data_IF_558170430231
#
_entry.id   IF_558170430231
#
_cell.length_a   1.000
_cell.length_b   1.000
_cell.length_c   1.000
_cell.angle_alpha   90.00
_cell.angle_beta   90.00
_cell.angle_gamma   90.00
#
_symmetry.space_group_name_H-M   'P 1'
#
loop_
_entity.id
_entity.type
_entity.pdbx_description
1 polymer ?
#
# COMPACT_ATOMS: atom_id res chain seq x y z
N UNK A 1 -10.87 90.27 -5.45
CA UNK A 1 -10.74 89.60 -4.24
C UNK A 1 -10.71 87.95 -4.97
N UNK A 2 -9.70 87.11 -4.71
CA UNK A 2 -10.04 86.20 -3.88
C UNK A 2 -11.01 85.09 -4.58
N UNK A 3 -10.19 83.80 -5.42
CA UNK A 3 -9.04 83.27 -5.10
C UNK A 3 -9.53 82.17 -6.73
N UNK A 4 -8.20 81.56 -7.25
CA UNK A 4 -7.52 80.45 -6.87
C UNK A 4 -8.75 79.35 -6.82
N UNK A 5 -8.43 78.08 -8.07
CA UNK A 5 -7.78 76.77 -8.42
C UNK A 5 -8.78 75.92 -8.55
N UNK A 6 -8.41 74.89 -9.29
CA UNK A 6 -7.28 73.93 -9.81
C UNK A 6 -8.10 72.97 -11.08
N UNK A 7 -7.38 73.16 -12.15
CA UNK A 7 -7.26 71.64 -12.73
C UNK A 7 -6.77 70.56 -12.39
N UNK A 8 -7.09 69.93 -12.71
CA UNK A 8 -6.24 68.39 -13.39
C UNK A 8 -6.81 67.00 -13.45
N UNK A 9 -6.95 66.58 -15.27
CA UNK A 9 -7.41 65.25 -15.75
C UNK A 9 -6.47 64.22 -15.03
N UNK A 10 -7.02 62.80 -14.89
CA UNK A 10 -6.50 62.21 -15.61
C UNK A 10 -7.22 60.77 -15.09
N UNK A 11 -7.69 59.59 -16.19
CA UNK A 11 -7.63 58.24 -15.93
C UNK A 11 -9.01 57.25 -15.71
N UNK A 12 -9.23 56.68 -16.82
CA UNK A 12 -10.14 55.37 -16.82
C UNK A 12 -10.53 54.64 -15.85
N UNK A 13 -11.59 54.20 -15.82
CA UNK A 13 -12.26 52.91 -15.16
C UNK A 13 -13.42 52.68 -15.55
N UNK A 14 -14.00 51.59 -15.71
CA UNK A 14 -14.70 50.34 -15.86
C UNK A 14 -16.04 50.34 -17.02
N UNK A 15 -16.47 49.36 -16.87
CA UNK A 15 -16.36 48.03 -16.81
C UNK A 15 -17.39 47.45 -18.05
N UNK A 16 -16.64 46.06 -18.13
CA UNK A 16 -17.43 45.46 -19.43
C UNK A 16 -17.99 43.62 -18.13
N UNK A 17 -18.87 43.80 -17.32
CA UNK A 17 -19.42 42.69 -17.01
C UNK A 17 -19.44 41.94 -17.67
N UNK A 18 -18.94 40.89 -18.19
CA UNK A 18 -19.02 39.64 -18.23
C UNK A 18 -18.78 38.84 -17.30
N UNK A 19 -19.48 38.08 -16.62
CA UNK A 19 -19.84 37.14 -15.51
C UNK A 19 -19.24 35.83 -15.81
N UNK A 20 -18.05 35.44 -16.13
CA UNK A 20 -17.52 33.90 -16.19
C UNK A 20 -17.35 33.60 -14.94
N UNK A 21 -18.16 33.38 -14.28
CA UNK A 21 -17.75 32.21 -12.71
C UNK A 21 -17.54 30.82 -13.55
N UNK A 22 -16.15 30.56 -13.52
CA UNK A 22 -15.22 29.65 -13.70
C UNK A 22 -13.77 29.36 -12.90
N UNK A 23 -13.87 28.23 -12.25
CA UNK A 23 -12.23 28.17 -11.08
C UNK A 23 -12.08 28.74 -10.15
N UNK A 24 -12.86 28.10 -9.17
CA UNK A 24 -12.04 27.88 -8.10
C UNK A 24 -11.03 27.46 -8.06
N UNK A 25 -9.74 27.96 -7.94
CA UNK A 25 -8.46 27.67 -7.51
C UNK A 25 -7.53 28.69 -6.51
N UNK A 26 -7.19 27.81 -5.46
CA UNK A 26 -6.04 28.38 -4.94
C UNK A 26 -5.63 29.87 -3.79
N UNK A 27 -6.37 29.99 -2.46
CA UNK A 27 -5.60 30.26 -2.03
C UNK A 27 -5.26 29.93 -1.02
N UNK A 28 -3.69 30.56 -0.98
CA UNK A 28 -2.80 30.40 -0.09
C UNK A 28 -3.52 30.36 1.64
N UNK A 29 -3.29 29.27 2.41
CA UNK A 29 -3.41 29.40 4.20
C UNK A 29 -2.12 29.73 4.76
N UNK A 30 -2.48 31.20 5.34
CA UNK A 30 -1.85 31.35 6.65
C UNK A 30 -2.54 31.98 7.78
N UNK A 31 -3.02 31.33 9.00
CA UNK A 31 -3.60 32.58 9.56
C UNK A 31 -3.60 31.74 10.93
N UNK A 32 -2.49 31.59 11.12
CA UNK A 32 -1.64 32.11 12.59
C UNK A 32 -0.14 31.56 12.51
N UNK A 33 1.10 32.34 12.26
CA UNK A 33 2.22 31.58 12.44
C UNK A 33 2.41 30.59 11.39
N UNK A 34 3.81 30.39 11.08
CA UNK A 34 4.39 29.49 9.96
C UNK A 34 4.05 27.86 10.04
N UNK A 35 2.28 27.66 10.87
CA UNK A 35 2.22 26.68 10.67
C UNK A 35 0.91 26.15 10.40
N UNK A 36 0.95 24.69 9.68
CA UNK A 36 0.30 23.85 8.85
C UNK A 36 -0.78 23.10 9.82
N UNK A 37 -1.72 23.63 9.78
CA UNK A 37 -3.11 22.91 11.10
C UNK A 37 -4.77 23.16 10.19
N UNK A 38 -5.28 22.44 10.35
CA UNK A 38 -6.77 21.75 10.12
C UNK A 38 -7.82 21.88 11.00
N UNK A 39 -8.72 23.04 11.05
CA UNK A 39 -9.95 22.63 12.37
C UNK A 39 -10.88 21.82 12.21
N UNK A 40 -11.37 21.65 10.95
CA UNK A 40 -12.10 20.55 10.10
C UNK A 40 -12.02 19.71 9.87
N UNK A 41 -12.81 18.88 10.82
CA UNK A 41 -12.47 17.11 10.22
C UNK A 41 -13.01 16.37 9.26
N UNK A 42 -13.46 17.00 8.36
CA UNK A 42 -14.56 16.83 7.27
C UNK A 42 -13.69 16.98 5.69
N UNK A 43 -12.66 18.37 5.84
CA UNK A 43 -12.12 18.68 4.61
C UNK A 43 -11.05 18.70 4.95
N UNK A 44 -10.38 18.42 6.45
CA UNK A 44 -8.86 17.27 6.93
C UNK A 44 -8.65 15.90 5.49
N UNK A 45 -7.58 16.22 4.55
CA UNK A 45 -7.25 15.76 3.91
C UNK A 45 -5.76 15.79 3.66
N UNK A 46 -5.29 14.45 3.27
CA UNK A 46 -3.91 14.50 3.59
C UNK A 46 -3.27 13.79 2.22
N UNK A 47 -1.54 14.33 1.89
CA UNK A 47 -1.13 14.12 0.11
C UNK A 47 0.38 13.88 0.27
N UNK A 48 1.05 13.62 -0.57
CA UNK A 48 2.19 13.20 -0.46
C UNK A 48 2.77 14.50 -1.16
N UNK A 49 2.61 15.53 -1.25
CA UNK A 49 2.88 16.40 -1.91
C UNK A 49 3.67 17.35 -0.90
N UNK A 50 5.31 17.25 -1.08
CA UNK A 50 5.80 18.26 0.07
C UNK A 50 6.13 19.67 -0.14
N UNK A 51 5.30 19.85 -1.16
CA UNK A 51 5.07 21.26 -1.09
C UNK A 51 4.28 22.00 -0.50
N UNK A 52 3.06 20.78 0.09
CA UNK A 52 2.03 21.57 0.63
C UNK A 52 1.64 21.36 2.03
N UNK A 53 0.51 22.10 2.69
CA UNK A 53 0.47 21.15 4.31
C UNK A 53 -0.04 20.38 4.49
N UNK A 54 -0.01 19.74 3.48
CA UNK A 54 -0.50 18.26 3.34
C UNK A 54 0.21 17.02 3.35
N UNK A 55 1.49 17.24 3.21
CA UNK A 55 2.64 16.55 3.23
C UNK A 55 2.86 15.98 4.69
N UNK A 56 3.43 14.80 4.58
CA UNK A 56 3.86 13.48 5.30
C UNK A 56 4.29 14.10 6.90
N UNK A 57 4.75 15.44 6.71
CA UNK A 57 5.51 15.61 8.18
C UNK A 57 4.40 17.10 8.83
N UNK A 58 3.51 17.18 7.75
CA UNK A 58 2.21 17.83 9.01
C UNK A 58 1.10 17.27 9.30
N UNK A 59 0.99 15.75 9.01
CA UNK A 59 -0.10 14.51 9.22
C UNK A 59 -0.43 14.53 10.50
N UNK A 60 0.09 15.04 11.65
CA UNK A 60 -0.07 15.27 13.02
C UNK A 60 -0.97 16.26 13.42
N UNK A 61 -0.82 17.48 12.84
CA UNK A 61 -1.12 18.98 13.04
C UNK A 61 -2.73 18.80 11.91
N UNK A 62 -2.86 18.12 11.11
CA UNK A 62 -3.55 18.62 10.05
C UNK A 62 -5.05 18.14 10.64
N UNK A 63 -5.00 17.12 11.80
CA UNK A 63 -6.30 16.43 12.13
C UNK A 63 -6.09 15.88 13.62
N UNK A 64 -6.96 16.06 14.83
CA UNK A 64 -6.69 15.46 16.16
C UNK A 64 -6.56 14.12 16.22
N UNK A 65 -7.37 13.07 15.14
CA UNK A 65 -7.40 11.94 14.78
C UNK A 65 -6.39 11.29 14.28
N UNK A 66 -5.53 12.52 13.83
CA UNK A 66 -4.20 11.61 13.15
C UNK A 66 -2.59 12.70 13.81
N UNK A 67 -3.11 12.73 15.08
CA UNK A 67 -2.10 13.37 16.18
C UNK A 67 -1.09 12.35 16.29
N UNK A 68 -1.47 11.01 16.50
CA UNK A 68 -0.20 9.39 16.50
C UNK A 68 0.56 9.88 15.31
N UNK A 69 0.76 9.99 13.81
CA UNK A 69 1.16 10.33 13.47
C UNK A 69 2.27 10.74 13.22
N UNK A 70 2.98 11.82 14.53
CA UNK A 70 3.65 12.55 15.08
C UNK A 70 4.55 11.47 16.27
N UNK A 71 4.52 10.10 16.56
CA UNK A 71 4.65 9.85 17.63
C UNK A 71 5.90 9.21 16.86
N UNK A 72 6.86 9.06 18.17
CA UNK A 72 8.08 8.60 18.20
C UNK A 72 8.58 7.23 18.66
N UNK A 73 7.47 6.75 19.02
CA UNK A 73 7.14 5.45 19.81
C UNK A 73 7.08 4.19 18.57
N UNK A 74 6.33 4.34 17.95
CA UNK A 74 6.62 2.48 16.74
C UNK A 74 5.69 3.37 15.03
N UNK A 75 6.21 4.32 14.65
CA UNK A 75 5.49 4.77 13.55
C UNK A 75 6.50 3.90 12.16
N UNK A 76 6.00 3.58 11.20
CA UNK A 76 5.56 2.97 10.04
C UNK A 76 6.03 3.99 8.73
N UNK A 77 6.68 3.77 7.43
CA UNK A 77 7.52 2.33 7.63
C UNK A 77 9.04 2.92 8.27
N UNK A 78 9.77 1.99 8.36
CA UNK A 78 11.48 1.76 8.81
C UNK A 78 12.35 1.34 7.62
N UNK A 79 13.39 1.63 8.18
CA UNK A 79 14.77 0.76 6.86
C UNK A 79 14.78 -0.14 7.93
N UNK A 80 15.10 -1.50 7.29
CA UNK A 80 14.69 -2.71 8.07
C UNK A 80 16.70 -3.35 7.58
N UNK A 81 17.34 -2.55 8.85
CA UNK A 81 18.76 -3.42 8.71
C UNK A 81 19.06 -4.70 8.86
N UNK A 82 19.53 -5.25 8.08
CA UNK A 82 19.57 -6.65 8.34
C UNK A 82 20.14 -7.19 9.06
N UNK A 83 21.35 -6.65 9.67
CA UNK A 83 22.74 -6.85 10.16
C UNK A 83 22.37 -6.91 11.79
N UNK A 84 21.49 -5.72 11.50
CA UNK A 84 21.07 -5.62 13.00
C UNK A 84 19.53 -6.33 13.69
N UNK A 85 19.08 -6.58 12.78
CA UNK A 85 17.60 -7.63 12.65
C UNK A 85 18.20 -8.69 13.52
N UNK A 86 17.25 -9.05 14.68
CA UNK A 86 17.43 -10.56 15.83
C UNK A 86 16.86 -11.83 15.25
N UNK A 87 17.38 -12.57 14.93
CA UNK A 87 16.70 -13.92 15.11
C UNK A 87 15.26 -14.10 15.90
N UNK A 88 14.40 -14.77 15.08
CA UNK A 88 13.50 -15.31 15.72
C UNK A 88 13.03 -16.26 15.73
N UNK A 89 11.56 -17.04 16.56
CA UNK A 89 10.88 -18.61 16.72
C UNK A 89 9.75 -17.67 15.68
N UNK A 90 9.55 -16.05 15.73
CA UNK A 90 8.08 -15.93 15.16
C UNK A 90 8.26 -16.32 14.11
N UNK A 91 6.63 -16.82 13.80
CA UNK A 91 6.05 -17.44 12.71
C UNK A 91 4.68 -16.99 12.57
N UNK A 92 4.10 -17.39 11.22
CA UNK A 92 2.95 -17.07 11.37
C UNK A 92 1.85 -18.05 9.81
N UNK A 93 0.52 -18.08 10.24
CA UNK A 93 -0.05 -19.12 9.52
C UNK A 93 -0.96 -18.45 8.57
N UNK A 94 -0.88 -18.94 7.20
CA UNK A 94 -1.80 -18.65 6.00
C UNK A 94 -2.98 -19.69 5.90
N UNK A 95 -4.32 -19.28 6.35
CA UNK A 95 -5.29 -20.02 6.10
C UNK A 95 -6.19 -19.67 4.52
N UNK A 96 -6.20 -20.64 4.05
CA UNK A 96 -7.27 -20.81 2.75
C UNK A 96 -6.27 -19.60 1.66
N UNK A 97 -5.30 -19.46 2.06
CA UNK A 97 -4.46 -18.49 1.05
C UNK A 97 -4.64 -18.48 -0.33
N UNK A 98 -4.80 -19.89 -1.27
CA UNK A 98 -5.32 -20.32 -2.31
C UNK A 98 -5.94 -20.06 -2.95
N UNK A 99 -7.40 -19.31 -2.00
CA UNK A 99 -8.80 -19.14 -2.15
C UNK A 99 -8.62 -17.96 -2.59
N UNK A 100 -10.07 -17.45 -3.73
CA UNK A 100 -9.95 -16.22 -4.25
C UNK A 100 -10.97 -15.72 -3.33
N UNK A 101 -11.13 -14.25 -2.72
CA UNK A 101 -12.17 -13.61 -2.35
C UNK A 101 -12.86 -12.38 -3.07
N UNK A 102 -14.16 -12.39 -2.87
CA UNK A 102 -14.85 -11.25 -3.89
C UNK A 102 -14.33 -9.90 -3.15
N UNK A 103 -13.66 -8.76 -4.44
CA UNK A 103 -13.01 -7.58 -3.82
C UNK A 103 -13.90 -6.60 -4.74
N UNK A 104 -13.36 -5.50 -4.31
CA UNK A 104 -13.93 -4.13 -5.50
C UNK A 104 -12.77 -3.06 -5.27
N UNK A 105 -12.89 -2.69 -6.30
CA UNK A 105 -11.56 -1.17 -6.28
C UNK A 105 -12.10 -0.28 -7.02
N UNK A 106 -11.45 1.35 -6.08
CA UNK A 106 -12.11 2.37 -6.77
C UNK A 106 -10.82 3.28 -6.55
N UNK A 107 -10.92 4.88 -7.12
CA UNK A 107 -9.64 5.58 -6.88
C UNK A 107 -10.32 6.20 -5.58
N UNK A 108 -9.26 6.08 -4.29
CA UNK A 108 -9.26 6.76 -3.02
C UNK A 108 -8.52 7.53 -3.18
N UNK A 109 -7.65 8.63 -4.24
CA UNK A 109 -7.07 9.68 -4.46
C UNK A 109 -5.44 9.56 -3.72
N UNK A 110 -5.35 8.29 -3.23
CA UNK A 110 -4.00 7.94 -2.03
C UNK A 110 -2.98 6.85 -2.62
N UNK A 111 -3.89 5.96 -2.69
CA UNK A 111 -3.32 4.61 -3.59
C UNK A 111 -4.07 3.61 -4.34
N UNK A 112 -4.07 2.59 -4.97
CA UNK A 112 -4.55 1.65 -6.06
C UNK A 112 -4.93 0.57 -4.92
N UNK A 113 -6.04 0.33 -4.72
CA UNK A 113 -6.21 -0.64 -3.70
C UNK A 113 -7.55 -1.46 -4.30
N UNK A 114 -7.66 -2.80 -3.51
CA UNK A 114 -8.42 -3.99 -3.60
C UNK A 114 -9.08 -4.13 -2.39
N UNK A 115 -10.46 -3.63 -1.81
CA UNK A 115 -10.91 -4.24 -0.60
C UNK A 115 -11.83 -5.34 -0.65
N UNK A 116 -12.04 -6.29 0.28
CA UNK A 116 -12.59 -7.42 0.61
C UNK A 116 -14.39 -6.96 0.49
N UNK A 117 -14.56 -7.98 -0.26
CA UNK A 117 -16.17 -7.59 0.26
C UNK A 117 -16.65 -9.03 1.74
N UNK A 118 -16.48 -8.70 2.69
CA UNK A 118 -16.96 -9.66 3.62
C UNK A 118 -17.46 -10.21 3.76
N UNK A 119 -18.67 -9.60 3.32
CA UNK A 119 -20.40 -10.00 3.04
C UNK A 119 -20.36 -10.62 2.58
N UNK A 120 -20.26 -11.13 1.00
CA UNK A 120 -20.22 -11.90 0.00
C UNK A 120 -19.29 -13.04 0.18
N UNK A 121 -18.36 -13.17 0.98
CA UNK A 121 -17.54 -14.05 1.03
C UNK A 121 -17.76 -15.04 2.04
N UNK A 122 -17.91 -16.61 1.55
CA UNK A 122 -18.13 -17.42 1.69
C UNK A 122 -16.97 -18.31 2.84
N UNK A 123 -15.57 -17.68 2.61
CA UNK A 123 -14.41 -18.10 3.34
C UNK A 123 -13.41 -17.26 3.10
N UNK A 124 -13.31 -16.98 4.86
CA UNK A 124 -12.50 -15.99 4.93
C UNK A 124 -11.10 -16.45 4.91
N UNK A 125 -9.79 -15.90 3.85
CA UNK A 125 -8.23 -15.75 3.97
C UNK A 125 -8.25 -15.26 5.55
N UNK A 126 -7.68 -16.17 6.41
CA UNK A 126 -7.24 -16.25 7.87
C UNK A 126 -5.88 -15.72 8.20
N UNK A 127 -5.29 -15.29 8.81
CA UNK A 127 -3.74 -14.94 9.57
C UNK A 127 -3.68 -15.62 10.52
N UNK A 128 -2.62 -16.61 11.29
CA UNK A 128 -2.62 -16.39 12.87
C UNK A 128 -1.05 -16.24 12.85
N UNK A 129 -0.81 -15.70 14.16
CA UNK A 129 0.76 -15.75 14.53
C UNK A 129 0.77 -16.11 15.40
N UNK A 130 2.62 -16.89 15.56
CA UNK A 130 2.69 -17.55 16.72
C UNK A 130 4.14 -17.08 17.06
N UNK A 131 4.31 -17.53 18.49
CA UNK A 131 5.68 -16.89 18.92
C UNK A 131 6.29 -15.70 18.69
N UNK A 132 4.90 -14.55 18.40
CA UNK A 132 5.17 -12.96 18.61
C UNK A 132 5.28 -12.42 19.59
N UNK A 133 6.10 -11.77 20.13
CA UNK A 133 5.84 -11.21 22.13
C UNK A 133 4.59 -10.38 21.76
N UNK A 134 3.86 -10.15 22.65
CA UNK A 134 2.45 -9.46 22.76
C UNK A 134 1.41 -9.73 21.89
N UNK A 135 1.19 -10.96 21.12
CA UNK A 135 0.96 -11.36 20.29
C UNK A 135 -0.64 -12.76 21.11
N UNK A 136 -1.60 -12.78 21.00
CA UNK A 136 -2.13 -13.92 21.00
C UNK A 136 -2.26 -15.02 20.19
N UNK A 137 -1.47 -16.62 20.07
CA UNK A 137 -1.75 -17.30 19.06
C UNK A 137 -2.92 -17.88 18.40
N UNK A 138 -4.03 -17.52 19.38
CA UNK A 138 -5.21 -17.90 19.67
C UNK A 138 -6.11 -17.14 18.34
N UNK A 139 -5.79 -16.11 18.29
CA UNK A 139 -6.52 -14.85 17.31
C UNK A 139 -6.20 -14.85 15.67
N UNK A 140 -7.27 -14.54 15.32
CA UNK A 140 -7.30 -14.42 13.52
C UNK A 140 -7.61 -13.20 13.30
N UNK A 141 -6.36 -12.77 12.35
CA UNK A 141 -7.03 -11.56 11.41
C UNK A 141 -7.19 -12.28 9.83
N UNK A 142 -8.40 -12.04 9.86
CA UNK A 142 -9.07 -11.62 8.39
C UNK A 142 -8.81 -10.76 7.47
N UNK A 143 -8.39 -11.06 6.20
CA UNK A 143 -8.08 -10.18 5.08
C UNK A 143 -8.85 -9.09 4.63
N UNK A 144 -8.61 -8.14 4.54
CA UNK A 144 -9.47 -6.97 4.26
C UNK A 144 -9.47 -6.16 2.98
N UNK A 145 -7.71 -6.27 2.80
CA UNK A 145 -7.53 -4.79 1.59
C UNK A 145 -5.98 -5.46 1.32
N UNK A 146 -5.45 -5.14 0.18
CA UNK A 146 -4.57 -5.14 -0.68
C UNK A 146 -4.54 -4.06 -1.85
N UNK A 147 -3.63 -3.00 -1.33
CA UNK A 147 -3.01 -2.15 -2.06
C UNK A 147 -1.68 -2.01 -2.38
N UNK A 148 -1.29 -1.05 -2.84
CA UNK A 148 0.00 -0.91 -3.58
C UNK A 148 0.84 0.81 -3.10
N UNK A 149 1.94 0.89 -2.55
CA UNK A 149 2.54 1.55 -2.88
C UNK A 149 3.50 1.79 -3.97
N UNK A 150 3.95 2.65 -4.35
CA UNK A 150 4.54 2.90 -6.08
C UNK A 150 5.02 4.50 -6.20
N UNK A 151 6.42 4.71 -6.62
CA UNK A 151 7.21 6.02 -6.67
C UNK A 151 6.93 6.72 -7.95
N UNK A 152 7.52 8.23 -7.70
CA UNK A 152 7.88 8.61 -8.86
C UNK A 152 8.58 7.95 -9.42
N UNK A 153 10.05 7.04 -9.48
CA UNK A 153 11.06 6.60 -10.13
C UNK A 153 10.74 5.60 -10.14
N UNK A 154 11.60 4.72 -11.38
CA UNK A 154 11.65 3.02 -11.11
C UNK A 154 12.38 2.24 -10.24
N UNK A 155 13.15 3.08 -8.78
CA UNK A 155 14.11 2.54 -7.57
C UNK A 155 13.03 3.36 -6.59
N UNK A 156 12.28 3.62 -6.58
CA UNK A 156 12.05 4.78 -4.58
C UNK A 156 10.72 4.47 -4.78
N UNK A 157 9.92 3.71 -4.61
CA UNK A 157 8.95 3.59 -4.11
C UNK A 157 8.01 2.81 -3.18
N UNK A 158 8.40 2.15 -2.73
CA UNK A 158 8.43 1.37 -1.69
C UNK A 158 8.53 2.05 -0.49
N UNK A 159 7.71 1.65 0.79
CA UNK A 159 7.39 2.71 1.87
C UNK A 159 9.07 2.15 2.79
N UNK A 160 9.10 0.81 2.92
CA UNK A 160 10.45 0.18 3.92
C UNK A 160 11.03 0.30 2.31
N UNK A 161 12.35 0.72 3.57
CA UNK A 161 13.65 0.25 3.05
C UNK A 161 14.38 -1.09 3.31
N UNK A 162 15.24 -2.20 3.28
CA UNK A 162 15.96 -3.31 3.20
C UNK A 162 17.40 -2.10 3.17
N UNK A 163 18.16 -2.21 4.14
CA UNK A 163 19.45 -1.69 4.17
C UNK A 163 19.74 -0.75 3.52
N UNK A 164 18.82 0.10 3.43
CA UNK A 164 18.86 1.49 2.40
C UNK A 164 18.29 1.54 1.02
N UNK A 165 18.31 0.13 0.59
CA UNK A 165 17.45 -0.01 -0.42
C UNK A 165 15.72 0.34 -0.52
N UNK A 166 15.34 0.95 -1.62
CA UNK A 166 14.22 1.10 -2.01
C UNK A 166 13.78 -0.03 -3.11
N UNK A 167 12.12 -0.13 -3.10
CA UNK A 167 12.36 -0.75 -4.49
C UNK A 167 11.04 -0.06 -5.34
N UNK A 168 10.78 -0.14 -6.63
CA UNK A 168 9.52 0.65 -7.35
C UNK A 168 8.08 0.56 -6.69
N UNK A 169 8.25 -0.82 -5.54
CA UNK A 169 6.37 -0.53 -5.50
C UNK A 169 6.57 -1.42 -4.28
N UNK A 170 5.57 -1.37 -3.20
CA UNK A 170 5.19 -2.34 -2.28
C UNK A 170 4.06 -2.48 -1.86
N UNK A 171 3.84 -4.01 -2.18
CA UNK A 171 2.70 -4.68 -1.48
C UNK A 171 1.66 -5.11 -0.36
N UNK A 172 0.95 -4.16 0.16
CA UNK A 172 0.46 -4.58 2.00
C UNK A 172 -1.21 -5.44 1.46
N UNK A 173 -0.86 -6.37 2.15
CA UNK A 173 -2.18 -6.94 2.84
C UNK A 173 -2.56 -6.85 4.11
N UNK A 174 -3.63 -6.33 4.29
CA UNK A 174 -4.19 -5.87 5.79
C UNK A 174 -5.12 -6.60 6.00
N UNK A 175 -4.65 -7.19 7.43
CA UNK A 175 -5.35 -8.26 8.15
C UNK A 175 -6.15 -7.04 9.12
N UNK A 176 -7.37 -7.16 9.35
CA UNK A 176 -7.84 -6.70 11.39
C UNK A 176 -7.75 -8.41 11.88
N UNK A 177 -7.69 -8.00 13.47
CA UNK A 177 -7.72 -8.75 14.22
C UNK A 177 -9.49 -8.76 14.33
N UNK A 178 -10.49 -9.99 14.43
CA UNK A 178 -11.60 -10.48 14.41
C UNK A 178 -12.61 -10.20 15.50
N UNK A 179 -11.33 -10.18 16.64
CA UNK A 179 -12.34 -10.11 17.99
C UNK A 179 -12.53 -8.62 17.43
N UNK A 180 -12.35 -7.81 16.93
CA UNK A 180 -12.90 -6.73 17.08
C UNK A 180 -14.04 -6.37 15.92
N UNK A 181 -14.88 -7.25 14.83
CA UNK A 181 -15.90 -7.17 14.29
C UNK A 181 -15.24 -6.98 12.84
N UNK A 182 -15.12 -5.60 13.01
CA UNK A 182 -14.32 -4.63 11.52
C UNK A 182 -13.35 -4.42 11.77
N UNK A 183 -12.32 -3.99 10.19
CA UNK A 183 -11.45 -3.43 10.51
C UNK A 183 -11.53 -1.77 11.05
N UNK A 184 -12.44 -0.87 11.15
CA UNK A 184 -12.58 0.08 11.69
C UNK A 184 -12.18 0.19 12.91
N UNK A 185 -13.11 -0.29 13.58
CA UNK A 185 -13.32 -0.78 14.91
C UNK A 185 -11.57 -1.70 15.63
N UNK A 186 -11.09 -2.30 14.51
CA UNK A 186 -9.30 -2.90 14.83
C UNK A 186 -8.78 -1.85 14.61
N UNK A 187 -8.98 -1.32 13.72
CA UNK A 187 -7.69 0.11 13.41
C UNK A 187 -7.07 0.74 14.65
N UNK A 188 -7.58 1.60 15.63
CA UNK A 188 -6.85 2.25 16.74
C UNK A 188 -6.84 1.17 17.45
N UNK A 189 -6.54 -0.02 17.93
CA UNK A 189 -6.59 -1.29 18.97
C UNK A 189 -4.63 -1.40 18.64
N UNK A 190 -4.22 -1.63 19.68
CA UNK A 190 -2.94 -1.89 19.72
C UNK A 190 -2.35 -3.37 18.89
N UNK A 191 -3.16 -4.30 18.91
CA UNK A 191 -3.45 -5.47 18.29
C UNK A 191 -4.57 -5.75 17.34
N UNK A 192 -4.76 -4.64 16.49
CA UNK A 192 -5.71 -4.50 15.82
C UNK A 192 -5.02 -5.05 14.27
N UNK A 193 -4.31 -5.06 13.91
CA UNK A 193 -3.56 -5.42 12.70
C UNK A 193 -2.32 -6.04 12.58
N UNK A 194 -2.42 -7.03 11.01
CA UNK A 194 -1.50 -7.55 10.64
C UNK A 194 -1.41 -7.08 9.04
N UNK A 195 -0.14 -6.87 8.72
CA UNK A 195 0.51 -6.38 7.76
C UNK A 195 0.98 -6.61 6.91
N UNK A 196 0.89 -7.62 5.65
CA UNK A 196 2.14 -8.18 4.96
C UNK A 196 2.63 -7.57 4.08
N UNK A 197 3.87 -6.76 3.90
CA UNK A 197 4.53 -6.07 2.96
C UNK A 197 5.19 -6.82 2.58
N UNK A 198 5.30 -6.71 0.81
CA UNK A 198 5.75 -7.43 -0.13
C UNK A 198 6.80 -6.09 -1.29
N UNK A 199 7.81 -6.49 -0.95
CA UNK A 199 8.56 -5.39 -2.41
C UNK A 199 8.42 -6.09 -3.86
N UNK A 200 8.17 -5.28 -4.72
CA UNK A 200 7.70 -5.63 -5.96
C UNK A 200 8.67 -4.63 -6.95
N UNK A 201 9.50 -5.42 -7.68
CA UNK A 201 10.27 -4.75 -8.91
C UNK A 201 9.56 -5.04 -10.11
N UNK A 202 9.83 -3.89 -10.77
CA UNK A 202 9.07 -3.64 -12.41
C UNK A 202 10.10 -5.03 -13.15
N UNK A 203 9.01 -5.69 -14.12
CA UNK A 203 10.25 -6.43 -15.24
C UNK A 203 10.74 -5.09 -15.90
N UNK A 204 12.16 -5.77 -16.35
CA UNK A 204 13.02 -4.47 -17.26
C UNK A 204 12.58 -5.00 -18.90
N UNK A 205 11.88 -3.66 -19.56
CA UNK A 205 11.44 -4.43 -20.83
C UNK A 205 12.64 -4.54 -21.83
N UNK A 206 12.43 -5.81 -22.80
CA UNK A 206 13.16 -5.48 -23.60
C UNK A 206 12.49 -4.92 -25.17
N UNK A 207 12.94 -3.77 -24.82
CA UNK A 207 12.32 -3.08 -26.03
C UNK A 207 13.84 -2.96 -27.31
N UNK A 208 13.05 -3.86 -28.18
CA UNK A 208 13.07 -3.50 -29.59
C UNK A 208 12.84 -2.08 -29.49
N UNK A 209 13.69 -1.33 -30.07
CA UNK A 209 13.83 0.33 -30.44
C UNK A 209 13.67 0.72 -29.38
N UNK A 210 14.59 1.51 -29.06
CA UNK A 210 15.35 2.76 -29.32
C UNK A 210 16.36 3.05 -28.09
N UNK A 211 17.10 4.07 -29.11
CA UNK A 211 18.68 4.00 -28.63
C UNK A 211 19.05 4.81 -27.01
N UNK A 212 19.69 4.03 -25.86
CA UNK A 212 20.21 4.88 -24.91
C UNK A 212 20.99 3.69 -24.35
N UNK A 213 22.42 4.26 -24.99
CA UNK A 213 23.85 3.76 -24.45
C UNK A 213 24.07 3.90 -23.17
N UNK A 214 23.66 2.48 -22.38
CA UNK A 214 23.92 2.57 -21.01
C UNK A 214 24.67 1.12 -20.52
N UNK A 215 25.63 0.66 -21.63
CA UNK A 215 26.54 -0.59 -21.60
C UNK A 215 26.96 -0.12 -20.45
N UNK A 216 26.75 -0.48 -18.86
CA UNK A 216 27.63 -0.73 -18.03
C UNK A 216 26.84 -1.19 -16.54
N UNK A 217 25.92 -2.10 -16.94
CA UNK A 217 24.95 -2.72 -15.96
C UNK A 217 25.66 -4.30 -15.87
N UNK A 218 26.78 -4.88 -15.02
CA UNK A 218 26.71 -6.23 -14.84
C UNK A 218 25.64 -6.85 -13.77
N UNK A 219 24.54 -6.87 -14.22
CA UNK A 219 23.78 -7.58 -12.98
C UNK A 219 23.82 -9.09 -13.36
N UNK A 220 24.58 -9.89 -13.51
CA UNK A 220 24.50 -11.30 -13.33
C UNK A 220 23.67 -11.73 -12.85
N UNK A 221 23.02 -12.67 -13.71
CA UNK A 221 22.65 -14.21 -13.65
C UNK A 221 21.40 -13.94 -12.23
N UNK A 222 20.12 -13.47 -12.09
CA UNK A 222 19.08 -13.63 -11.58
C UNK A 222 18.33 -14.77 -11.86
N UNK A 223 18.78 -16.01 -11.48
CA UNK A 223 17.58 -17.79 -12.24
C UNK A 223 15.86 -16.96 -12.30
N UNK A 224 15.40 -16.76 -13.24
CA UNK A 224 14.72 -16.11 -13.92
C UNK A 224 13.69 -17.66 -13.85
N UNK A 225 12.84 -18.19 -12.80
CA UNK A 225 11.70 -18.70 -13.15
C UNK A 225 10.31 -18.28 -13.26
N UNK A 226 10.12 -18.13 -14.63
CA UNK A 226 8.63 -17.96 -14.85
C UNK A 226 7.67 -18.53 -14.80
N UNK A 227 7.96 -20.08 -14.13
CA UNK A 227 6.85 -21.15 -13.84
C UNK A 227 6.69 -21.58 -15.40
N UNK A 228 7.03 -21.50 -16.48
CA UNK A 228 6.73 -22.13 -17.34
C UNK A 228 7.82 -23.43 -18.31
N UNK A 229 7.12 -24.65 -18.22
CA UNK A 229 8.22 -25.45 -19.04
C UNK A 229 7.16 -24.99 -20.95
N UNK A 230 8.28 -24.43 -21.78
CA UNK A 230 8.20 -24.04 -22.75
C UNK A 230 6.76 -25.62 -23.67
N UNK A 231 6.10 -25.09 -23.89
CA UNK A 231 5.03 -26.03 -24.52
C UNK A 231 5.09 -25.15 -26.15
N UNK A 232 5.06 -26.10 -27.24
CA UNK A 232 5.48 -25.42 -28.38
C UNK A 232 4.15 -24.09 -28.77
N UNK A 233 5.51 -23.60 -29.29
CA UNK A 233 4.87 -22.33 -30.38
C UNK A 233 3.97 -22.18 -31.58
N UNK A 234 2.95 -22.93 -31.35
CA UNK A 234 1.70 -23.15 -32.27
C UNK A 234 -0.03 -22.05 -31.66
N UNK A 235 0.08 -22.30 -30.17
CA UNK A 235 -1.59 -21.50 -29.88
C UNK A 235 -1.23 -20.04 -29.69
N UNK A 236 -0.47 -19.34 -30.49
CA UNK A 236 -0.33 -18.09 -29.92
C UNK A 236 -1.35 -17.47 -31.20
N UNK A 237 -2.52 -18.44 -31.91
CA UNK A 237 -3.56 -17.68 -32.69
C UNK A 237 -5.02 -17.67 -32.85
N UNK A 238 -5.15 -18.10 -31.68
CA UNK A 238 -6.80 -18.25 -31.36
C UNK A 238 -7.03 -17.69 -29.91
N UNK A 239 -6.96 -16.21 -29.90
CA UNK A 239 -6.98 -15.58 -28.29
C UNK A 239 -8.37 -14.72 -28.44
N UNK A 240 -9.25 -14.30 -29.87
CA UNK A 240 -10.49 -13.61 -29.79
C UNK A 240 -11.79 -14.26 -29.99
N UNK A 241 -12.05 -15.51 -29.98
CA UNK A 241 -13.49 -15.90 -29.85
C UNK A 241 -13.56 -16.84 -28.70
N UNK A 242 -14.95 -16.29 -28.17
CA UNK A 242 -15.92 -17.39 -27.80
C UNK A 242 -16.08 -17.65 -26.27
N UNK A 243 -16.35 -17.26 -25.69
CA UNK A 243 -16.31 -17.24 -24.15
C UNK A 243 -17.37 -18.32 -23.88
N UNK A 244 -16.85 -19.48 -23.03
CA UNK A 244 -16.99 -21.11 -22.79
C UNK A 244 -16.24 -21.63 -22.06
N UNK A 245 -16.26 -21.80 -20.95
CA UNK A 245 -16.17 -22.69 -19.64
C UNK A 245 -14.71 -22.90 -19.28
N UNK A 246 -14.92 -23.05 -17.59
CA UNK A 246 -14.20 -23.85 -16.80
C UNK A 246 -12.90 -22.92 -16.57
N UNK A 247 -12.87 -22.12 -15.32
CA UNK A 247 -10.82 -22.16 -14.98
C UNK A 247 -10.28 -23.52 -14.40
N UNK A 248 -9.83 -23.78 -15.42
CA UNK A 248 -9.13 -24.92 -14.51
C UNK A 248 -7.74 -24.56 -13.83
N UNK A 249 -8.18 -24.51 -12.57
CA UNK A 249 -7.41 -24.66 -11.20
C UNK A 249 -5.74 -24.77 -11.85
N UNK A 250 -5.33 -23.81 -12.41
CA UNK A 250 -3.39 -23.77 -12.17
C UNK A 250 -3.55 -23.96 -10.49
N UNK A 251 -3.03 -25.45 -10.06
CA UNK A 251 -2.10 -25.69 -9.58
C UNK A 251 -1.22 -24.75 -9.74
N UNK A 252 -1.23 -24.02 -8.18
CA UNK A 252 0.67 -24.01 -7.92
C UNK A 252 1.41 -24.41 -7.76
N UNK A 253 1.57 -25.53 -9.04
CA UNK A 253 2.47 -26.61 -8.61
C UNK A 253 3.56 -26.17 -7.45
N UNK A 254 3.23 -26.45 -6.25
CA UNK A 254 4.02 -27.17 -5.13
C UNK A 254 4.11 -29.14 -5.39
N UNK A 255 3.99 -29.19 -6.80
CA UNK A 255 3.69 -30.65 -7.64
C UNK A 255 5.14 -30.85 -6.88
N UNK A 256 4.99 -32.18 -5.71
CA UNK A 256 5.38 -32.85 -5.10
C UNK A 256 7.17 -33.59 -5.41
N UNK A 257 8.07 -32.57 -6.13
CA UNK A 257 9.06 -33.37 -6.06
C UNK A 257 9.94 -32.40 -6.36
N UNK A 258 10.86 -31.63 -4.91
CA UNK A 258 12.42 -31.73 -4.96
C UNK A 258 12.83 -31.82 -3.29
N UNK A 259 12.52 -33.02 -3.20
CA UNK A 259 13.17 -34.06 -2.14
C UNK A 259 13.63 -35.55 -2.80
N UNK A 260 15.54 -35.41 -2.86
CA UNK A 260 15.97 -36.76 -3.25
C UNK A 260 15.26 -37.50 -2.19
N UNK A 261 14.15 -38.63 -2.38
CA UNK A 261 14.04 -40.10 -1.62
C UNK A 261 15.35 -40.75 -1.85
N UNK A 262 15.69 -41.23 -0.54
CA UNK A 262 16.69 -42.12 -0.58
C UNK A 262 16.46 -43.49 0.04
N UNK A 263 16.19 -44.38 -0.86
CA UNK A 263 16.02 -45.48 0.13
C UNK A 263 17.05 -46.49 0.65
N UNK A 264 17.03 -46.42 2.21
CA UNK A 264 17.46 -47.52 2.87
C UNK A 264 16.86 -48.62 2.55
N UNK A 265 17.64 -49.99 1.95
CA UNK A 265 17.35 -51.30 1.85
C UNK A 265 16.38 -51.98 3.61
N UNK A 266 15.65 -50.95 4.08
CA UNK A 266 14.73 -51.59 5.13
C UNK A 266 12.74 -50.83 5.52
N UNK A 267 13.03 -50.51 4.24
CA UNK A 267 11.29 -49.97 3.94
C UNK A 267 10.59 -48.72 4.71
N UNK A 268 11.55 -47.89 5.18
CA UNK A 268 10.91 -47.29 6.03
C UNK A 268 11.34 -45.40 5.05
N UNK A 269 10.33 -45.04 4.35
CA UNK A 269 10.80 -43.47 3.68
C UNK A 269 10.94 -42.30 4.62
N UNK A 270 11.87 -42.04 5.33
CA UNK A 270 12.35 -40.40 5.80
C UNK A 270 11.94 -39.67 5.31
N UNK A 271 11.26 -38.10 5.06
CA UNK A 271 11.30 -37.40 4.48
C UNK A 271 12.48 -36.30 4.91
N UNK A 272 14.05 -36.13 4.49
CA UNK A 272 14.84 -35.55 4.63
C UNK A 272 14.58 -34.33 4.15
N UNK A 273 14.22 -33.22 5.50
CA UNK A 273 14.05 -31.88 4.85
C UNK A 273 15.43 -31.00 4.49
N UNK A 274 15.97 -31.24 3.54
CA UNK A 274 17.47 -30.67 3.06
C UNK A 274 16.79 -29.24 3.21
N UNK A 275 16.79 -28.20 4.78
CA UNK A 275 16.90 -26.68 4.63
C UNK A 275 18.04 -26.46 4.18
N UNK A 276 18.31 -25.47 2.90
CA UNK A 276 19.56 -24.74 1.88
C UNK A 276 19.62 -23.84 2.84
N UNK A 277 20.41 -24.35 3.70
CA UNK A 277 21.69 -23.29 4.35
C UNK A 277 22.92 -22.59 3.32
N UNK A 278 22.37 -21.45 3.29
CA UNK A 278 23.00 -20.41 2.21
C UNK A 278 22.78 -19.39 1.96
N UNK A 279 23.33 -17.99 2.13
CA UNK A 279 23.52 -17.10 2.06
C UNK A 279 22.59 -16.84 0.08
N UNK A 280 22.05 -17.57 -0.35
CA UNK A 280 21.72 -17.45 -1.71
C UNK A 280 20.53 -15.86 -2.09
N UNK A 281 21.22 -15.20 -3.03
CA UNK A 281 20.17 -14.36 -3.67
C UNK A 281 18.95 -15.06 -4.21
N UNK A 282 17.72 -13.88 -3.61
CA UNK A 282 16.52 -13.99 -4.17
C UNK A 282 15.94 -14.84 -5.42
N UNK A 283 15.07 -16.02 -5.26
CA UNK A 283 14.58 -16.07 -6.77
C UNK A 283 13.33 -15.32 -6.48
N UNK A 284 13.11 -14.49 -7.80
CA UNK A 284 12.41 -13.99 -7.75
C UNK A 284 10.81 -14.25 -8.31
N UNK A 285 10.02 -14.36 -8.58
CA UNK A 285 8.57 -15.31 -9.31
C UNK A 285 8.15 -13.69 -10.41
N UNK A 286 7.68 -14.17 -11.32
CA UNK A 286 6.67 -12.94 -12.35
C UNK A 286 5.19 -13.00 -11.72
N UNK A 287 4.53 -12.11 -10.76
CA UNK A 287 2.96 -12.47 -10.50
C UNK A 287 2.31 -11.85 -11.28
N UNK A 288 1.83 -12.80 -12.69
CA UNK A 288 0.82 -12.22 -13.68
C UNK A 288 -0.08 -12.16 -13.79
N UNK A 289 -0.89 -12.69 -12.51
CA UNK A 289 -2.55 -12.27 -11.95
C UNK A 289 -2.24 -10.82 -11.02
N UNK A 290 -1.33 -10.63 -10.33
CA UNK A 290 -1.47 -8.73 -10.15
C UNK A 290 -1.04 -8.09 -11.36
N UNK A 291 0.10 -8.51 -12.04
CA UNK A 291 -0.02 -7.55 -13.13
C UNK A 291 -1.22 -7.18 -13.87
N UNK A 292 -2.12 -8.30 -14.16
CA UNK A 292 -3.09 -8.24 -14.56
C UNK A 292 -4.38 -7.93 -14.22
N UNK A 293 -3.74 -7.58 -12.86
CA UNK A 293 -5.17 -6.68 -12.38
C UNK A 293 -5.15 -5.39 -12.39
N UNK A 294 -4.03 -5.24 -12.08
CA UNK A 294 -3.64 -3.66 -11.88
C UNK A 294 -3.74 -3.60 -13.51
N UNK A 295 -3.22 -4.11 -14.51
CA UNK A 295 -3.53 -3.11 -15.55
C UNK A 295 -5.26 -3.26 -16.48
N UNK A 296 -5.74 -4.50 -15.53
CA UNK A 296 -7.29 -4.09 -16.06
C UNK A 296 -8.09 -3.21 -15.24
N UNK A 297 -7.45 -3.04 -14.49
CA UNK A 297 -8.53 -2.03 -13.48
C UNK A 297 -8.06 -0.30 -13.22
N UNK A 298 -6.61 -0.42 -13.76
CA UNK A 298 -5.86 1.21 -13.96
C UNK A 298 -7.36 2.39 -14.68
N UNK A 299 -7.70 1.82 -16.10
CA UNK A 299 -8.74 2.77 -16.70
C UNK A 299 -9.43 3.08 -16.09
N UNK A 300 -10.30 2.20 -15.36
CA UNK A 300 -11.52 2.47 -14.61
C UNK A 300 -11.00 3.02 -13.22
N UNK A 301 -9.81 3.08 -12.51
CA UNK A 301 -9.86 4.30 -11.79
C UNK A 301 -8.77 5.05 -11.61
N UNK A 302 -8.58 5.25 -13.05
CA UNK A 302 -7.56 6.56 -13.11
C UNK A 302 -8.01 7.52 -12.67
N UNK A 303 -9.00 7.92 -12.63
CA UNK A 303 -9.41 9.68 -12.30
C UNK A 303 -10.25 9.38 -10.55
N UNK A 304 -9.47 10.52 -10.22
CA UNK A 304 -10.73 11.03 -8.92
C UNK A 304 -11.07 11.48 -8.82
N UNK A 305 -12.60 11.15 -8.92
CA UNK A 305 -13.76 11.77 -7.92
C UNK A 305 -13.91 12.36 -6.82
N UNK A 306 -14.03 13.76 -6.45
CA UNK A 306 -14.37 13.68 -4.76
C UNK A 306 -16.16 13.81 -4.56
N UNK A 307 -16.10 13.34 -3.32
CA UNK A 307 -16.91 13.15 -2.83
C UNK A 307 -17.79 14.21 -1.77
N UNK A 308 -18.88 15.29 -2.42
CA UNK A 308 -19.11 16.10 -1.39
C UNK A 308 -20.18 15.69 -0.48
N UNK A 309 -19.88 15.07 0.37
CA UNK A 309 -20.71 14.43 1.75
C UNK A 309 -20.75 16.13 2.73
N UNK A 310 -22.21 16.15 2.84
CA UNK A 310 -22.37 17.67 3.77
C UNK A 310 -22.07 17.36 5.19
N UNK A 311 -21.47 18.61 6.10
CA UNK A 311 -21.05 18.51 7.19
C UNK A 311 -22.52 18.02 8.55
N UNK A 312 -21.55 17.84 9.51
CA UNK A 312 -22.77 17.56 11.26
C UNK A 312 -21.26 18.34 12.03
N UNK A 313 -21.58 19.09 12.71
CA UNK A 313 -20.95 19.49 13.87
C UNK A 313 -20.73 18.45 14.64
N UNK A 314 -19.71 18.52 15.04
CA UNK A 314 -18.68 17.79 16.23
C UNK A 314 -18.76 18.97 17.26
N UNK A 315 -19.17 18.60 19.20
CA UNK A 315 -19.00 18.94 19.90
C UNK A 315 -17.29 18.85 20.92
N UNK A 316 -16.80 20.48 20.91
CA UNK A 316 -15.23 20.72 21.69
C UNK A 316 -14.80 19.62 22.21
N UNK A 317 -13.10 19.13 21.33
CA UNK A 317 -12.55 18.22 21.51
C UNK A 317 -11.44 18.41 22.64
N UNK A 318 -11.09 17.18 22.60
CA UNK A 318 -9.82 16.67 23.59
C UNK A 318 -8.29 17.97 22.86
N UNK A 319 -7.54 19.18 23.76
CA UNK A 319 -6.67 19.50 23.26
C UNK A 319 -5.30 18.68 22.99
N UNK A 320 -5.27 17.89 22.11
CA UNK A 320 -4.40 16.71 21.82
C UNK A 320 -2.85 17.85 20.94
N UNK A 321 -1.95 16.80 21.67
CA UNK A 321 -0.57 17.64 20.79
C UNK A 321 -0.56 16.33 19.90
N UNK A 322 0.95 16.84 18.92
CA UNK A 322 1.46 16.16 17.79
C UNK A 322 2.04 14.99 18.88
N UNK A 323 2.05 13.54 18.25
CA UNK A 323 2.58 12.33 19.08
C UNK A 323 1.82 11.70 20.31
N UNK A 324 0.45 12.47 20.54
CA UNK A 324 -0.55 11.65 21.59
C UNK A 324 -1.40 11.08 21.22
N UNK A 325 -2.03 9.78 21.02
CA UNK A 325 -2.84 8.59 21.14
C UNK A 325 -3.96 9.44 21.59
N UNK A 326 -5.19 9.59 20.87
CA UNK A 326 -6.72 10.06 21.23
C UNK A 326 -6.97 9.30 22.18
N UNK A 327 -8.13 9.66 23.10
CA UNK A 327 -8.96 8.42 24.00
C UNK A 327 -10.25 7.91 22.85
N UNK A 328 -9.75 6.44 23.89
CA UNK A 328 -10.80 5.56 22.63
C UNK A 328 -12.33 6.30 22.86
N UNK A 329 -12.47 6.75 23.97
CA UNK A 329 -13.75 7.57 23.23
C UNK A 329 -13.75 8.70 22.33
N UNK A 330 -12.80 9.79 22.20
CA UNK A 330 -12.76 10.41 21.07
C UNK A 330 -12.66 9.70 19.87
N UNK A 331 -11.58 8.60 19.63
CA UNK A 331 -11.48 7.54 18.68
C UNK A 331 -13.00 7.11 18.01
N UNK A 332 -13.54 6.81 19.23
CA UNK A 332 -15.07 6.18 18.52
C UNK A 332 -16.23 6.85 17.99
N UNK A 333 -16.30 8.32 18.72
CA UNK A 333 -16.81 9.41 18.69
C UNK A 333 -16.47 10.00 17.04
N UNK A 334 -15.44 10.32 16.74
CA UNK A 334 -14.97 10.98 16.06
C UNK A 334 -13.95 10.46 14.71
N UNK A 335 -13.30 9.79 15.41
CA UNK A 335 -11.96 8.75 14.30
C UNK A 335 -12.35 7.57 13.66
N UNK A 336 -13.45 7.20 14.43
CA UNK A 336 -13.48 6.07 13.25
C UNK A 336 -14.97 6.28 11.96
N UNK A 337 -15.78 7.27 12.02
CA UNK A 337 -16.15 7.47 11.40
C UNK A 337 -15.58 7.36 9.83
N UNK A 338 -16.10 6.48 8.89
CA UNK A 338 -15.77 5.88 7.43
C UNK A 338 -15.24 7.47 6.88
N UNK A 339 -14.58 7.66 6.06
CA UNK A 339 -14.35 8.04 4.96
C UNK A 339 -15.32 8.09 4.15
N UNK A 340 -16.20 9.02 3.20
CA UNK A 340 -17.31 9.02 2.48
C UNK A 340 -16.98 7.81 1.69
N UNK A 341 -18.23 7.03 1.42
CA UNK A 341 -18.43 5.71 0.73
C UNK A 341 -18.09 6.78 -0.90
N UNK A 342 -17.17 5.71 -1.86
CA UNK A 342 -16.95 6.43 -3.01
C UNK A 342 -18.12 6.27 -4.03
N UNK A 343 -18.31 7.53 -5.07
CA UNK A 343 -19.77 7.38 -5.76
C UNK A 343 -19.54 6.12 -6.94
N UNK A 344 -18.25 5.81 -7.19
CA UNK A 344 -18.07 4.32 -8.10
C UNK A 344 -17.32 4.23 -7.51
N UNK A 345 -17.54 2.02 -7.57
CA UNK A 345 -17.06 0.91 -6.97
C UNK A 345 -16.86 0.38 -8.63
N UNK A 346 -15.39 -0.66 -8.18
CA UNK A 346 -15.77 -1.77 -9.31
C UNK A 346 -15.11 -3.01 -8.75
N UNK A 347 -16.18 -3.73 -9.33
CA UNK A 347 -15.74 -5.17 -8.86
C UNK A 347 -14.75 -6.14 -9.83
N UNK A 348 -13.57 -6.64 -8.75
CA UNK A 348 -12.81 -7.06 -8.84
C UNK A 348 -12.61 -8.38 -9.06
N UNK A 349 -12.94 -9.14 -11.11
CA UNK A 349 -13.33 -10.29 -11.59
C UNK A 349 -12.58 -11.47 -10.78
N UNK A 350 -13.17 -12.36 -10.55
CA UNK A 350 -12.51 -13.39 -9.49
C UNK A 350 -11.84 -13.06 -8.63
N UNK A 351 -12.34 -11.80 -7.83
CA UNK A 351 -11.64 -11.33 -6.05
C UNK A 351 -10.03 -11.27 -6.41
N UNK A 352 -9.58 -11.48 -5.28
CA UNK A 352 -7.98 -11.38 -4.83
C UNK A 352 -7.69 -12.55 -4.04
N UNK A 353 -6.36 -13.09 -4.22
CA UNK A 353 -5.70 -14.15 -3.16
C UNK A 353 -4.17 -13.63 -2.93
N UNK A 354 -4.10 -13.95 -1.56
CA UNK A 354 -2.44 -14.00 -0.94
C UNK A 354 -1.39 -14.37 -1.89
N UNK A 355 -1.92 -15.42 -2.66
CA UNK A 355 -0.81 -15.99 -3.76
C UNK A 355 -0.63 -14.70 -4.75
N UNK A 356 -1.22 -14.23 -5.38
CA UNK A 356 -1.06 -12.92 -6.03
C UNK A 356 0.05 -11.92 -5.65
N UNK A 357 -0.04 -12.12 -4.37
CA UNK A 357 1.44 -11.13 -4.00
C UNK A 357 2.42 -11.91 -3.33
N UNK A 358 2.70 -12.88 -2.97
CA UNK A 358 3.32 -13.64 -1.69
C UNK A 358 4.47 -14.36 -2.63
N UNK A 359 5.57 -13.89 -2.18
CA UNK A 359 6.74 -14.37 -3.06
C UNK A 359 7.32 -16.11 -2.69
N UNK A 360 8.34 -16.13 -3.36
CA UNK A 360 8.55 -17.96 -2.79
C UNK A 360 9.14 -17.97 -1.83
N UNK A 361 10.05 -17.12 -1.51
CA UNK A 361 10.91 -17.10 -0.61
C UNK A 361 10.31 -16.73 1.11
N UNK A 362 9.65 -17.65 1.27
CA UNK A 362 9.32 -17.10 3.03
C UNK A 362 10.04 -16.64 3.96
N UNK A 363 10.98 -16.18 4.06
CA UNK A 363 11.79 -15.39 4.82
C UNK A 363 11.30 -14.12 4.95
N UNK A 364 11.16 -13.14 6.23
CA UNK A 364 10.65 -12.12 6.47
C UNK A 364 11.29 -11.34 7.73
N UNK A 365 10.96 -10.46 7.87
CA UNK A 365 11.29 -9.37 9.14
C UNK A 365 10.08 -9.10 9.59
N UNK A 366 9.62 -8.88 11.05
CA UNK A 366 8.93 -8.86 11.86
C UNK A 366 9.28 -7.68 12.84
N UNK A 367 8.09 -6.57 12.81
CA UNK A 367 8.22 -5.84 14.43
C UNK A 367 6.68 -4.90 14.39
N UNK A 368 6.48 -4.76 15.77
CA UNK A 368 5.90 -3.73 15.92
C UNK A 368 5.47 -2.36 15.15
N UNK A 369 4.20 -1.67 15.10
CA UNK A 369 4.27 -0.30 14.03
C UNK A 369 3.42 -0.13 13.83
N UNK A 370 3.11 0.82 13.21
CA UNK A 370 1.75 1.84 12.76
C UNK A 370 1.15 1.20 11.14
N UNK A 371 0.14 2.05 10.76
CA UNK A 371 -0.53 2.48 9.66
C UNK A 371 0.65 3.45 8.82
N UNK A 372 0.83 3.86 7.98
CA UNK A 372 1.54 4.31 6.96
C UNK A 372 1.18 5.51 6.17
N UNK A 373 -0.26 5.71 6.33
CA UNK A 373 -1.31 6.80 6.46
C UNK A 373 -2.05 7.21 7.64
N UNK A 374 -2.53 8.41 7.62
CA UNK A 374 -3.34 8.84 8.42
C UNK A 374 -4.36 8.15 8.98
N UNK A 375 -4.73 7.62 10.25
CA UNK A 375 -4.03 8.52 10.89
C UNK A 375 -3.12 7.64 11.69
N UNK A 376 -2.33 6.33 10.79
CA UNK A 376 -1.00 6.46 11.54
C UNK A 376 -0.53 5.74 13.10
N UNK A 377 -2.08 5.06 13.36
CA UNK A 377 -2.06 4.14 14.56
C UNK A 377 -1.20 3.51 14.82
N UNK A 378 -0.15 2.93 15.73
CA UNK A 378 0.67 2.48 16.42
C UNK A 378 -0.41 0.96 16.66
N UNK A 379 -1.17 0.07 15.69
CA UNK A 379 -1.85 -0.94 15.95
C UNK A 379 -1.39 -2.13 14.95
N UNK A 380 0.00 -1.93 14.27
CA UNK A 380 0.14 -3.12 13.26
C UNK A 380 1.16 -3.88 13.80
N UNK A 381 1.17 -5.18 13.59
CA UNK A 381 2.11 -6.05 13.68
C UNK A 381 2.70 -5.93 11.76
N UNK A 382 4.09 -5.45 11.94
CA UNK A 382 4.62 -5.89 9.97
C UNK A 382 5.18 -7.50 10.12
N UNK A 383 4.73 -7.65 9.03
CA UNK A 383 5.47 -9.11 8.12
C UNK A 383 6.03 -8.54 6.62
N UNK A 384 7.51 -7.99 6.79
CA UNK A 384 7.72 -7.96 5.55
C UNK A 384 8.77 -8.92 4.86
N UNK A 385 8.27 -9.24 3.81
CA UNK A 385 9.21 -10.37 3.64
C UNK A 385 10.74 -9.91 2.52
N UNK A 386 11.33 -10.90 2.93
CA UNK A 386 13.06 -10.58 2.16
C UNK A 386 13.21 -10.50 1.63
N UNK A 387 12.03 -11.16 0.32
CA UNK A 387 12.36 -11.24 -1.14
C UNK A 387 11.34 -10.21 -1.94
N UNK A 388 11.50 -9.90 -3.03
CA UNK A 388 10.49 -9.25 -3.87
C UNK A 388 9.86 -10.23 -4.50
N UNK A 389 8.31 -9.66 -5.48
CA UNK A 389 8.01 -10.72 -6.34
C UNK A 389 8.43 -9.53 -7.74
N UNK A 390 8.14 -9.64 -9.27
CA UNK A 390 8.36 -9.09 -10.38
C UNK A 390 6.69 -9.13 -11.00
N UNK A 391 6.04 -7.86 -10.98
CA UNK A 391 5.35 -7.42 -11.82
C UNK A 391 5.57 -7.10 -13.95
N UNK A 392 4.62 -6.53 -14.55
CA UNK A 392 4.65 -6.13 -15.90
C UNK A 392 5.20 -4.73 -16.10
N UNK A 393 6.15 -4.47 -16.65
CA UNK A 393 6.72 -2.67 -16.73
C UNK A 393 5.11 -2.24 -16.76
N UNK A 394 4.06 -2.84 -17.61
CA UNK A 394 2.49 -2.37 -18.30
C UNK A 394 2.32 -1.65 -16.70
N UNK A 395 1.89 -3.16 -16.54
CA UNK A 395 1.42 -2.57 -15.03
C UNK A 395 1.98 -1.23 -14.23
N UNK A 396 3.21 -1.73 -13.99
CA UNK A 396 3.79 -0.65 -13.19
C UNK A 396 3.58 1.15 -13.66
N UNK A 397 4.37 0.71 -15.14
CA UNK A 397 3.48 2.44 -16.15
C UNK A 397 1.49 3.04 -15.91
N UNK A 398 0.98 1.23 -16.13
CA UNK A 398 -0.48 1.95 -15.47
C UNK A 398 -0.59 2.83 -14.14
N UNK A 399 -0.33 1.94 -13.07
CA UNK A 399 -0.57 2.62 -11.80
C UNK A 399 0.18 4.05 -11.95
N UNK A 400 1.12 4.22 -12.35
CA UNK A 400 1.60 5.91 -12.59
C UNK A 400 0.80 6.71 -13.28
N UNK A 401 -0.06 6.33 -14.04
CA UNK A 401 -0.98 7.21 -14.21
C UNK A 401 -2.51 7.55 -13.53
N UNK A 402 -2.46 6.57 -12.73
CA UNK A 402 -3.46 6.70 -11.51
C UNK A 402 -3.66 8.20 -10.94
N UNK A 403 -4.69 9.04 -11.05
CA UNK A 403 -4.79 10.44 -10.21
C UNK A 403 -4.87 10.16 -8.87
N UNK A 404 -4.04 11.09 -7.70
CA UNK A 404 -4.51 11.34 -5.99
C UNK A 404 -5.30 12.59 -5.96
N UNK A 405 -5.36 12.80 -5.46
CA UNK A 405 -6.66 13.74 -4.56
C UNK A 405 -6.51 14.63 -4.81
N UNK A 406 -5.30 15.51 -5.68
CA UNK A 406 -5.19 16.57 -5.91
C UNK A 406 -5.05 16.49 -7.58
N UNK A 407 -5.62 15.52 -7.90
CA UNK A 407 -5.81 15.26 -9.36
C UNK A 407 -3.88 15.20 -10.11
N UNK A 408 -3.53 15.01 -9.54
CA UNK A 408 -1.98 14.86 -10.05
C UNK A 408 -1.75 12.81 -10.15
N UNK A 409 -1.08 12.80 -11.34
CA UNK A 409 -0.38 11.49 -11.58
C UNK A 409 0.03 10.77 -10.07
N UNK A 410 -0.09 9.77 -9.75
CA UNK A 410 1.05 8.95 -9.07
C UNK A 410 2.45 8.95 -9.40
N UNK A 411 2.91 9.24 -10.46
CA UNK A 411 4.12 9.08 -10.59
C UNK A 411 4.97 10.93 -10.54
N UNK A 412 4.08 11.63 -10.10
CA UNK A 412 4.29 12.87 -9.83
C UNK A 412 5.17 13.21 -8.69
N UNK A 413 4.66 12.52 -7.44
CA UNK A 413 5.52 12.47 -5.98
C UNK A 413 5.32 11.31 -5.50
N UNK A 414 4.98 10.03 -6.03
CA UNK A 414 4.61 8.82 -5.52
C UNK A 414 3.39 8.93 -4.75
N UNK A 415 3.46 7.61 -4.10
CA UNK A 415 2.25 7.62 -2.64
C UNK A 415 2.84 6.58 -1.55
N UNK A 416 4.19 7.70 -0.89
CA UNK A 416 4.90 6.50 0.23
C UNK A 416 5.30 7.68 1.44
N UNK A 417 4.95 7.42 2.29
CA UNK A 417 5.55 7.96 3.57
C UNK A 417 7.18 8.14 3.80
N UNK A 418 8.03 8.90 4.13
CA UNK A 418 9.34 9.06 4.70
C UNK A 418 9.38 7.59 5.58
N UNK A 419 10.59 7.24 5.54
CA UNK A 419 11.22 6.66 7.02
C UNK A 419 11.13 6.98 8.18
N UNK A 420 10.61 7.00 9.07
CA UNK A 420 10.34 6.78 10.69
C UNK A 420 11.34 6.46 11.00
N UNK A 421 11.95 7.46 12.38
CA UNK A 421 13.35 6.98 13.07
C UNK A 421 12.13 7.35 14.76
N UNK A 422 12.50 6.09 15.29
CA UNK A 422 11.99 5.44 16.66
C UNK A 422 12.64 5.50 17.90
N UNK A 423 12.34 5.49 18.85
CA UNK A 423 13.37 5.44 20.12
C UNK A 423 13.55 4.16 20.87
N UNK A 424 12.57 3.43 20.44
CA UNK A 424 12.68 1.75 20.50
C UNK A 424 12.15 1.00 20.17
N UNK A 425 13.03 0.52 18.59
CA UNK A 425 12.63 -0.51 18.05
C UNK A 425 13.70 -1.79 18.00
N UNK A 426 12.85 -3.01 17.64
CA UNK A 426 13.56 -4.14 17.47
C UNK A 426 12.89 -4.78 16.34
N UNK A 427 13.76 -4.60 15.32
CA UNK A 427 13.89 -5.74 13.96
C UNK A 427 13.78 -6.90 14.57
N UNK A 428 12.84 -8.17 14.44
CA UNK A 428 13.69 -9.65 13.81
C UNK A 428 13.29 -10.22 12.81
N UNK A 429 13.85 -11.01 12.40
CA UNK A 429 13.97 -11.55 11.54
C UNK A 429 13.91 -13.23 11.56
N UNK A 430 13.28 -14.16 10.77
CA UNK A 430 13.09 -15.71 10.58
C UNK A 430 13.88 -16.14 9.68
N UNK A 431 14.94 -16.11 9.83
CA UNK A 431 16.44 -17.10 9.61
C UNK A 431 17.76 -16.66 9.27
#
# INVERSE_FOLDING_TARGET
MKMAALYWLVFLGSLCIGTVESAGYLYRMPHHGDVCYYEDLKNAHFSYDEETCRRPQEWCYLHKCWTTCGSTRRQSPINLDTSEARRTKASFQLYNKDKRVPAFTYNNGHAPHFSVKLNETKRNITLKLKSVSGRNPNEEYILADLHIHLGKEKDVGSEHSIDGKFYPMEAHMVFYNSKYGDISQAKPKDDGLVVIGVMIKAKRGHDDDDDDDDNNDNDDDEEEDDGYEKGDDKERSEWESAWGHKYTYTRVCCHRNYGDYKHNGDGEDYFSKKCYKGNKKCKVRYARTLSHIMEKYYEKIKEYHHNEEEPKETKDPENLQCGEKPSDKTIQSECTRGGGHPEETYDVHCGISPVDVLPLDQRFYTYPGSLTTPPCYESVQWIVYKCPIKVSRKAFKALQHVEDAEKKPLNHHGVKRPIKINEFFNVSKNF
#
